data_IF_704657333921
#
_entry.id   IF_704657333921
#
_cell.length_a   1.000
_cell.length_b   1.000
_cell.length_c   1.000
_cell.angle_alpha   90.00
_cell.angle_beta   90.00
_cell.angle_gamma   90.00
#
_symmetry.space_group_name_H-M   'P 1'
#
loop_
_entity.id
_entity.type
_entity.pdbx_description
1 polymer ?
#
# COMPACT_ATOMS: atom_id res chain seq x y z
N UNK A 1 17.13 -18.69 14.43
CA UNK A 1 15.53 -18.68 14.09
C UNK A 1 15.85 -17.33 12.94
N UNK A 2 15.50 -16.85 12.39
CA UNK A 2 15.50 -15.52 11.50
C UNK A 2 14.02 -14.81 12.36
N UNK A 3 13.86 -13.87 12.99
CA UNK A 3 12.54 -13.54 13.16
C UNK A 3 11.63 -12.88 11.88
N UNK A 4 11.32 -13.81 10.90
CA UNK A 4 10.30 -13.49 9.79
C UNK A 4 9.23 -13.15 10.39
N UNK A 5 8.58 -13.75 11.23
CA UNK A 5 7.03 -13.46 12.19
C UNK A 5 7.40 -12.08 12.73
N UNK A 6 8.30 -11.47 13.28
CA UNK A 6 7.91 -10.18 13.49
C UNK A 6 8.28 -9.23 12.68
N UNK A 7 9.63 -9.35 11.48
CA UNK A 7 9.33 -8.70 10.16
C UNK A 7 8.07 -8.35 9.31
N UNK A 8 6.85 -9.69 9.45
CA UNK A 8 6.27 -9.55 8.82
C UNK A 8 4.63 -9.10 9.43
N UNK A 9 4.72 -9.30 10.77
CA UNK A 9 3.75 -8.19 11.64
C UNK A 9 4.03 -6.85 11.52
N UNK A 10 5.48 -6.42 11.56
CA UNK A 10 5.62 -5.09 11.38
C UNK A 10 5.27 -4.43 10.29
N UNK A 11 5.37 -5.24 8.90
CA UNK A 11 4.82 -4.88 7.96
C UNK A 11 3.41 -4.96 7.94
N UNK A 12 2.82 -5.80 8.28
CA UNK A 12 1.02 -5.96 8.53
C UNK A 12 0.47 -4.69 9.62
N UNK A 13 1.59 -3.97 10.28
CA UNK A 13 1.45 -2.88 11.31
C UNK A 13 1.81 -1.86 10.47
N UNK A 14 2.54 -1.48 9.88
CA UNK A 14 2.69 -0.39 9.00
C UNK A 14 1.31 -0.22 8.30
N UNK A 15 0.77 -1.13 7.24
CA UNK A 15 -0.21 -1.31 6.71
C UNK A 15 -1.39 -0.65 7.21
N UNK A 16 -1.53 -1.17 8.34
CA UNK A 16 -2.53 -1.04 9.15
C UNK A 16 -2.60 0.63 9.99
N UNK A 17 -1.27 1.25 10.38
CA UNK A 17 -1.48 2.42 11.01
C UNK A 17 -1.69 3.49 9.58
N UNK A 18 -0.85 2.68 8.28
CA UNK A 18 -1.53 3.79 7.03
C UNK A 18 -2.86 4.05 6.82
N UNK A 19 -3.53 2.57 7.44
CA UNK A 19 -5.34 2.45 7.01
C UNK A 19 -5.92 3.58 7.45
N UNK A 20 -5.42 3.46 9.26
CA UNK A 20 -5.77 4.16 10.02
C UNK A 20 -5.60 5.47 10.10
N UNK A 21 -4.71 6.27 9.45
CA UNK A 21 -4.65 7.68 8.98
C UNK A 21 -5.13 8.39 8.02
N UNK A 22 -5.38 7.63 6.54
CA UNK A 22 -6.13 7.47 6.46
C UNK A 22 -7.63 7.92 6.17
N UNK A 23 -7.97 6.83 7.11
CA UNK A 23 -9.76 7.26 7.64
C UNK A 23 -9.40 8.11 8.70
N UNK A 24 -8.78 8.86 8.84
CA UNK A 24 -9.01 9.55 10.44
C UNK A 24 -9.11 11.65 9.28
N UNK A 25 -7.93 11.12 8.22
CA UNK A 25 -7.77 12.22 7.19
C UNK A 25 -9.40 12.12 6.78
N UNK A 26 -10.13 11.53 6.64
CA UNK A 26 -11.26 11.91 5.50
C UNK A 26 -12.35 12.16 6.67
N UNK A 27 -12.58 11.79 7.76
CA UNK A 27 -13.12 12.59 8.90
C UNK A 27 -12.86 14.13 9.16
N UNK A 28 -11.27 13.97 9.33
CA UNK A 28 -10.90 15.44 9.93
C UNK A 28 -11.04 16.85 8.77
N UNK A 29 -11.56 16.37 7.30
CA UNK A 29 -11.68 17.74 6.62
C UNK A 29 -10.54 18.15 6.25
N UNK A 30 -9.13 17.22 6.06
CA UNK A 30 -7.79 17.33 5.45
C UNK A 30 -6.80 18.34 5.96
N UNK A 31 -6.67 17.86 7.28
CA UNK A 31 -5.77 18.37 8.73
C UNK A 31 -4.39 17.44 7.86
N UNK A 32 -3.00 18.02 7.98
CA UNK A 32 -1.75 17.57 7.52
C UNK A 32 -1.93 16.42 7.94
N UNK A 33 -2.16 15.39 7.22
CA UNK A 33 -1.85 13.77 7.65
C UNK A 33 -0.06 13.83 7.36
N UNK A 34 0.67 12.62 8.54
CA UNK A 34 2.20 12.58 8.28
C UNK A 34 2.66 12.07 7.35
N UNK A 35 2.29 11.62 6.77
CA UNK A 35 2.87 11.09 4.90
C UNK A 35 2.93 12.73 4.08
N UNK A 36 1.74 13.76 4.36
CA UNK A 36 2.06 14.68 3.69
C UNK A 36 3.11 15.64 4.26
N UNK A 37 3.57 15.54 5.30
CA UNK A 37 4.66 16.53 6.12
C UNK A 37 6.09 15.75 6.00
N UNK A 38 6.16 14.32 6.02
CA UNK A 38 7.18 13.73 5.67
C UNK A 38 7.28 12.66 4.86
N UNK A 39 7.15 12.85 3.46
CA UNK A 39 7.14 12.22 2.69
C UNK A 39 8.18 11.13 2.19
N UNK A 40 8.90 11.64 2.33
CA UNK A 40 10.13 11.05 1.63
C UNK A 40 10.79 9.77 2.77
N UNK A 41 10.62 10.12 4.07
CA UNK A 41 11.28 9.28 5.08
C UNK A 41 10.12 8.19 5.00
N UNK A 42 9.27 8.47 5.17
CA UNK A 42 7.79 7.61 5.53
C UNK A 42 7.95 6.40 4.33
N UNK A 43 8.35 7.00 3.03
CA UNK A 43 8.39 6.20 1.67
C UNK A 43 9.79 5.25 2.30
N UNK A 44 11.17 6.14 2.63
CA UNK A 44 12.16 5.22 2.54
C UNK A 44 11.94 4.07 4.05
N UNK A 45 11.33 4.28 5.04
CA UNK A 45 10.67 3.58 5.88
C UNK A 45 10.31 2.38 5.51
N UNK A 46 8.81 2.92 4.68
CA UNK A 46 8.08 1.60 4.15
C UNK A 46 9.20 0.98 2.97
N UNK A 47 9.86 1.51 2.29
CA UNK A 47 10.74 0.82 1.47
C UNK A 47 11.59 -0.11 2.16
N UNK A 48 12.53 0.28 3.11
CA UNK A 48 13.21 -0.62 3.89
C UNK A 48 12.62 -1.62 4.61
N UNK A 49 11.53 -1.27 5.55
CA UNK A 49 10.68 -2.44 6.21
C UNK A 49 10.59 -3.50 5.34
N UNK A 50 9.36 -3.12 3.72
CA UNK A 50 9.29 -4.11 3.50
C UNK A 50 10.02 -5.33 2.26
N UNK A 51 11.54 -4.27 1.80
CA UNK A 51 12.76 -4.55 1.55
C UNK A 51 13.46 -5.84 2.39
N UNK A 52 13.61 -5.66 3.60
CA UNK A 52 13.63 -6.84 4.92
C UNK A 52 12.66 -7.91 4.72
N UNK A 53 11.64 -7.59 4.12
CA UNK A 53 10.47 -9.05 4.25
C UNK A 53 10.72 -10.11 2.48
N UNK A 54 11.10 -8.81 2.04
CA UNK A 54 11.40 -9.92 0.54
C UNK A 54 13.39 -10.43 0.88
N UNK A 55 14.01 -9.65 1.15
CA UNK A 55 15.36 -10.36 1.15
C UNK A 55 15.09 -11.19 2.51
N UNK A 56 14.19 -11.49 3.17
CA UNK A 56 14.43 -12.61 3.88
C UNK A 56 13.35 -13.97 2.96
N UNK A 57 12.78 -13.49 2.09
CA UNK A 57 11.94 -14.35 1.21
C UNK A 57 12.76 -15.19 0.51
N UNK A 58 13.99 -14.12 -0.12
CA UNK A 58 14.89 -14.63 -1.04
C UNK A 58 16.11 -15.27 -0.31
N UNK A 59 16.13 -15.09 0.90
CA UNK A 59 16.91 -15.95 1.90
C UNK A 59 16.50 -17.63 2.09
N UNK A 60 15.16 -17.48 2.34
CA UNK A 60 14.38 -18.87 2.29
C UNK A 60 14.66 -19.66 0.36
N UNK A 61 14.36 -18.81 -0.38
CA UNK A 61 14.73 -19.69 -1.61
C UNK A 61 16.09 -20.05 -2.11
N UNK A 62 16.90 -20.08 -0.96
CA UNK A 62 18.47 -20.40 -1.27
C UNK A 62 19.27 -19.36 -2.11
N UNK A 63 19.13 -17.98 -2.49
CA UNK A 63 19.81 -17.65 -3.38
C UNK A 63 20.68 -16.86 -2.73
N UNK A 64 22.23 -17.58 -3.77
CA UNK A 64 23.84 -16.83 -3.80
C UNK A 64 23.47 -15.48 -2.84
N UNK A 65 23.83 -15.11 -1.52
CA UNK A 65 23.98 -14.05 -1.20
C UNK A 65 24.89 -13.11 -1.88
N UNK A 66 25.58 -12.91 -2.68
CA UNK A 66 26.50 -12.61 -3.81
C UNK A 66 25.35 -11.68 -4.74
N UNK A 67 24.66 -12.32 -5.02
CA UNK A 67 23.42 -11.60 -5.51
C UNK A 67 22.19 -11.14 -5.09
N UNK A 68 22.35 -10.88 -4.43
CA UNK A 68 21.06 -10.45 -3.23
C UNK A 68 21.07 -8.55 -3.48
N UNK A 69 21.88 -7.75 -3.47
CA UNK A 69 21.66 -6.86 -4.39
C UNK A 69 21.62 -6.53 -5.59
N UNK A 70 21.62 -7.15 -6.13
CA UNK A 70 21.44 -7.46 -7.66
C UNK A 70 20.12 -7.53 -7.82
N UNK A 71 19.36 -8.57 -6.84
CA UNK A 71 17.98 -9.07 -7.05
C UNK A 71 16.94 -8.07 -6.67
N UNK A 72 17.56 -7.19 -5.61
CA UNK A 72 16.80 -6.31 -5.05
C UNK A 72 17.10 -5.23 -5.75
N UNK A 73 17.60 -4.38 -6.55
CA UNK A 73 17.81 -3.87 -7.59
C UNK A 73 17.14 -3.58 -8.59
N UNK A 74 16.88 -5.03 -9.42
CA UNK A 74 15.70 -5.37 -10.69
C UNK A 74 14.55 -5.89 -10.11
N UNK A 75 14.45 -5.72 -8.70
CA UNK A 75 13.11 -5.66 -7.92
C UNK A 75 12.61 -4.00 -8.38
N UNK A 76 13.24 -3.64 -7.61
CA UNK A 76 12.69 -2.20 -7.39
C UNK A 76 12.46 -1.12 -8.44
N UNK A 77 13.47 -1.56 -9.87
CA UNK A 77 13.09 -1.35 -10.58
C UNK A 77 11.66 -2.09 -11.49
N UNK A 78 11.65 -3.22 -11.54
CA UNK A 78 10.73 -3.61 -11.80
C UNK A 78 9.02 -3.35 -10.76
N UNK A 79 9.41 -2.46 -9.58
CA UNK A 79 7.99 -2.04 -9.07
C UNK A 79 7.51 -0.68 -9.49
N UNK A 80 8.86 -0.01 -9.65
CA UNK A 80 8.66 1.43 -10.35
C UNK A 80 8.22 1.64 -11.62
N UNK A 81 8.76 0.84 -12.56
CA UNK A 81 7.83 0.06 -13.42
C UNK A 81 6.38 -0.09 -13.32
N UNK A 82 5.86 -1.06 -12.90
CA UNK A 82 4.80 -1.38 -12.24
C UNK A 82 3.65 -0.42 -12.00
N UNK A 83 4.12 0.31 -11.09
CA UNK A 83 3.58 1.62 -10.55
C UNK A 83 3.86 2.75 -11.69
N UNK A 84 4.53 3.20 -12.52
CA UNK A 84 4.38 3.98 -13.53
C UNK A 84 2.91 3.24 -14.50
N UNK A 85 2.65 1.93 -15.01
CA UNK A 85 1.88 1.26 -15.90
C UNK A 85 0.49 1.40 -15.07
N UNK A 86 0.80 0.85 -13.61
CA UNK A 86 -0.72 1.30 -12.86
C UNK A 86 -1.34 2.57 -13.00
N UNK A 87 -0.69 3.61 -12.89
CA UNK A 87 -0.65 4.79 -12.70
C UNK A 87 -1.67 5.58 -13.71
N UNK A 88 -0.73 5.21 -15.09
CA UNK A 88 -1.20 5.29 -16.52
C UNK A 88 -2.65 4.95 -16.79
N UNK A 89 -2.48 3.24 -16.17
CA UNK A 89 -3.62 2.55 -16.16
C UNK A 89 -5.05 3.13 -16.01
N UNK A 90 -4.73 3.76 -14.92
CA UNK A 90 -5.77 3.97 -13.52
C UNK A 90 -6.55 5.46 -14.34
N UNK A 91 -5.55 6.42 -14.55
CA UNK A 91 -5.52 7.78 -15.01
C UNK A 91 -6.25 7.47 -16.13
N UNK A 92 -5.93 6.43 -17.22
CA UNK A 92 -7.10 6.51 -18.86
C UNK A 92 -8.33 6.08 -18.59
N UNK A 93 -8.38 4.97 -17.67
CA UNK A 93 -9.98 4.07 -17.27
C UNK A 93 -10.62 5.04 -16.74
N UNK A 94 -10.12 6.10 -15.05
CA UNK A 94 -10.95 7.41 -15.26
C UNK A 94 -11.28 8.40 -16.18
N UNK A 95 -10.24 8.40 -17.14
CA UNK A 95 -10.78 9.72 -18.16
C UNK A 95 -11.87 8.62 -19.03
N UNK A 96 -11.76 7.79 -19.49
CA UNK A 96 -12.79 6.82 -19.97
C UNK A 96 -14.19 7.20 -18.91
N UNK A 97 -14.00 6.80 -18.13
CA UNK A 97 -15.27 7.03 -17.37
C UNK A 97 -15.84 8.20 -16.94
N UNK A 98 -14.85 9.08 -17.17
CA UNK A 98 -15.76 10.77 -16.94
C UNK A 98 -16.23 10.96 -18.18
N UNK A 99 -15.35 10.99 -19.16
CA UNK A 99 -16.10 11.17 -20.87
C UNK A 99 -17.44 10.69 -20.93
N UNK A 100 -17.81 9.20 -20.41
CA UNK A 100 -18.89 8.24 -20.82
C UNK A 100 -20.14 9.05 -19.87
N UNK A 101 -19.65 9.51 -18.72
CA UNK A 101 -20.36 10.07 -17.71
C UNK A 101 -20.82 11.82 -18.11
N UNK A 102 -19.84 12.08 -18.57
CA UNK A 102 -20.43 13.54 -19.03
C UNK A 102 -21.55 13.94 -20.23
N UNK A 103 -22.12 12.87 -20.49
CA UNK A 103 -23.39 12.96 -21.17
C UNK A 103 -24.41 12.94 -20.24
N UNK A 104 -25.31 14.16 -20.42
CA UNK A 104 -26.41 14.60 -19.22
C UNK A 104 -27.32 13.42 -19.23
N UNK A 105 -27.52 12.73 -20.37
CA UNK A 105 -28.32 11.09 -19.73
C UNK A 105 -27.73 10.85 -18.41
N UNK A 106 -27.01 10.54 -18.27
CA UNK A 106 -26.50 9.82 -17.56
C UNK A 106 -25.85 10.68 -15.87
N UNK A 107 -25.47 11.91 -16.26
CA UNK A 107 -24.73 12.56 -14.91
C UNK A 107 -25.74 13.20 -14.12
N UNK A 108 -26.92 13.26 -14.07
CA UNK A 108 -27.86 13.57 -12.92
C UNK A 108 -27.79 12.35 -11.58
N UNK A 109 -27.62 11.09 -12.46
CA UNK A 109 -27.98 9.71 -11.70
C UNK A 109 -26.76 9.57 -10.61
N UNK A 110 -25.68 10.18 -10.82
CA UNK A 110 -24.45 9.46 -10.05
C UNK A 110 -23.70 10.47 -10.45
N UNK A 111 -23.59 11.53 -9.54
CA UNK A 111 -22.74 12.05 -8.80
C UNK A 111 -22.38 11.58 -7.18
N UNK A 112 -21.50 10.65 -7.69
CA UNK A 112 -20.92 9.82 -7.09
C UNK A 112 -19.69 10.19 -6.11
N UNK A 113 -19.92 10.79 -5.59
CA UNK A 113 -19.24 12.07 -3.87
C UNK A 113 -18.04 11.04 -3.92
N UNK A 114 -16.57 11.62 -5.29
CA UNK A 114 -15.54 11.05 -4.77
C UNK A 114 -14.91 10.48 -3.59
N UNK A 115 -15.74 11.47 -2.40
CA UNK A 115 -15.57 10.98 -1.12
C UNK A 115 -15.89 9.42 -0.56
N UNK A 116 -17.20 8.97 -1.25
CA UNK A 116 -17.51 7.51 -1.16
C UNK A 116 -17.10 7.01 -1.76
N UNK A 117 -16.48 6.95 -2.66
CA UNK A 117 -15.70 5.82 -3.25
C UNK A 117 -14.09 5.70 -2.45
N UNK A 118 -13.27 6.71 -1.83
CA UNK A 118 -12.39 6.58 -1.21
C UNK A 118 -12.34 5.83 0.38
N UNK A 119 -13.59 5.62 0.80
CA UNK A 119 -13.76 4.74 1.70
C UNK A 119 -13.63 3.53 1.96
N UNK A 120 -14.24 2.91 0.76
CA UNK A 120 -14.40 1.12 0.54
C UNK A 120 -13.20 0.85 0.31
N UNK A 121 -11.68 1.66 -0.02
CA UNK A 121 -10.52 0.54 -0.02
C UNK A 121 -9.68 0.76 1.37
N UNK A 122 -10.08 1.93 1.69
CA UNK A 122 -9.59 2.49 3.31
C UNK A 122 -9.72 1.20 4.44
N UNK A 123 -11.30 1.22 4.42
CA UNK A 123 -11.84 -0.30 5.20
C UNK A 123 -11.36 -1.46 4.86
N UNK A 124 -11.36 -1.54 3.76
CA UNK A 124 -10.70 -3.08 3.05
C UNK A 124 -9.15 -3.05 3.15
N UNK A 125 -8.54 -2.06 3.11
CA UNK A 125 -6.81 -2.21 3.73
C UNK A 125 -7.05 -2.29 5.13
N UNK A 126 -7.74 -1.36 5.99
CA UNK A 126 -7.65 -1.57 7.17
C UNK A 126 -7.88 -3.15 7.94
N UNK A 127 -9.20 -4.11 7.07
CA UNK A 127 -9.47 -4.94 7.79
C UNK A 127 -8.65 -5.89 7.58
N UNK A 128 -8.31 -6.13 6.20
CA UNK A 128 -7.08 -7.01 5.92
C UNK A 128 -5.81 -7.05 6.83
N UNK A 129 -5.33 -5.39 6.57
CA UNK A 129 -4.12 -5.47 7.86
C UNK A 129 -4.18 -5.75 9.42
N UNK A 130 -5.43 -5.34 9.97
CA UNK A 130 -5.64 -5.44 10.86
C UNK A 130 -5.62 -7.45 11.03
N UNK A 131 -6.67 -8.34 10.34
CA UNK A 131 -6.62 -9.50 10.30
C UNK A 131 -4.95 -10.40 10.30
N UNK A 132 -4.22 -9.61 9.35
CA UNK A 132 -2.96 -10.00 8.90
C UNK A 132 -1.93 -9.87 10.58
N UNK A 133 -2.11 -8.45 10.93
CA UNK A 133 -1.37 -8.31 12.45
C UNK A 133 -2.13 -8.86 13.38
N UNK A 134 -3.17 -9.67 13.84
CA UNK A 134 -3.08 -10.40 14.85
C UNK A 134 -3.01 -11.87 14.30
N UNK A 135 -2.83 -12.31 13.49
CA UNK A 135 -2.44 -13.30 12.58
C UNK A 135 -1.05 -13.81 13.18
N UNK A 136 -0.25 -12.90 12.72
CA UNK A 136 1.34 -12.44 12.69
C UNK A 136 1.65 -12.05 14.22
N UNK A 137 0.87 -11.49 14.54
CA UNK A 137 1.58 -11.26 16.32
C UNK A 137 1.17 -12.50 17.16
N UNK A 138 0.13 -13.52 17.08
CA UNK A 138 -0.21 -14.51 17.77
C UNK A 138 1.11 -15.41 17.45
N UNK A 139 2.03 -15.44 16.35
CA UNK A 139 2.98 -16.32 15.90
C UNK A 139 3.74 -16.15 16.75
N UNK A 140 4.45 -14.51 16.92
CA UNK A 140 5.28 -13.60 17.64
C UNK A 140 5.30 -14.05 19.19
N UNK A 141 3.81 -14.32 19.75
CA UNK A 141 3.87 -14.53 21.07
C UNK A 141 3.72 -15.63 21.70
N UNK A 142 3.29 -16.52 20.69
CA UNK A 142 3.33 -18.30 20.90
C UNK A 142 4.80 -19.12 20.60
#
# INVERSE_FOLDING_TARGET
TYPVSLIEFAIALSIFVLALELARKEQDGGKQSLFRRYPWWLAGGFGLLHGMGFAGALAEIGLPQGSVPMALLFFNIGIEIGQIIFVALAMTAWWLVSKVFANPAFGERMAVSQDRLLIIPIYLLGGLSAMWCIERGLEVLG
#
